data_IF_377363894912
#
_entry.id   IF_377363894912
#
_cell.length_a   1.000
_cell.length_b   1.000
_cell.length_c   1.000
_cell.angle_alpha   90.00
_cell.angle_beta   90.00
_cell.angle_gamma   90.00
#
_symmetry.space_group_name_H-M   'P 1'
#
loop_
_entity.id
_entity.type
_entity.pdbx_description
1 polymer ?
#
# COMPACT_ATOMS: atom_id res chain seq x y z
N UNK A 1 -7.71 77.77 7.27
CA UNK A 1 -6.92 76.79 8.10
C UNK A 1 -6.85 75.95 8.31
N UNK A 2 -8.05 76.09 9.28
CA UNK A 2 -9.19 74.69 9.40
C UNK A 2 -9.77 74.12 8.03
N UNK A 3 -10.43 74.54 7.01
CA UNK A 3 -10.69 74.29 6.27
C UNK A 3 -9.46 72.83 5.42
N UNK A 4 -8.25 73.44 4.88
CA UNK A 4 -7.26 72.53 4.50
C UNK A 4 -6.91 71.72 5.46
N UNK A 5 -6.92 71.61 6.62
CA UNK A 5 -6.76 70.33 7.84
C UNK A 5 -7.85 69.42 7.06
N UNK A 6 -9.23 69.87 7.17
CA UNK A 6 -10.32 69.24 7.16
C UNK A 6 -9.85 68.22 5.94
N UNK A 7 -9.87 68.92 4.24
CA UNK A 7 -9.43 67.71 3.30
C UNK A 7 -8.07 67.34 3.42
N UNK A 8 -6.98 67.30 3.94
CA UNK A 8 -6.18 66.89 4.11
C UNK A 8 -6.15 65.70 4.61
N UNK A 9 -7.11 65.66 6.14
CA UNK A 9 -7.87 64.51 7.04
C UNK A 9 -8.33 63.26 5.79
N UNK A 10 -9.16 64.11 5.31
CA UNK A 10 -10.30 62.95 4.31
C UNK A 10 -9.08 62.27 2.96
N UNK A 11 -8.60 63.37 2.63
CA UNK A 11 -7.91 62.79 1.97
C UNK A 11 -6.62 60.91 2.41
N UNK A 12 -6.34 62.01 3.13
CA UNK A 12 -5.29 60.38 4.35
C UNK A 12 -6.40 59.31 4.95
N UNK A 13 -7.67 59.42 4.98
CA UNK A 13 -8.71 58.49 4.90
C UNK A 13 -8.94 58.04 4.05
N UNK A 14 -8.98 58.81 3.10
CA UNK A 14 -9.51 57.78 1.33
C UNK A 14 -8.39 57.32 1.30
N UNK A 15 -6.79 57.47 0.93
CA UNK A 15 -5.84 56.53 0.63
C UNK A 15 -5.56 55.55 1.44
N UNK A 16 -5.90 55.23 2.61
CA UNK A 16 -5.84 54.36 3.77
C UNK A 16 -6.75 53.35 3.53
N UNK A 17 -8.06 53.90 3.07
CA UNK A 17 -9.30 53.05 2.51
C UNK A 17 -9.21 52.25 1.47
N UNK A 18 -8.77 53.10 0.41
CA UNK A 18 -7.41 52.25 -1.13
C UNK A 18 -6.65 51.36 -0.31
N UNK A 19 -5.83 51.83 0.25
CA UNK A 19 -4.94 50.51 0.63
C UNK A 19 -5.40 49.68 1.13
N UNK A 20 -6.37 49.58 2.18
CA UNK A 20 -7.28 48.76 2.57
C UNK A 20 -7.72 47.80 1.52
N UNK A 21 -8.77 48.19 0.94
CA UNK A 21 -9.20 47.82 -0.10
C UNK A 21 -8.77 46.77 -0.83
N UNK A 22 -7.31 47.67 -1.57
CA UNK A 22 -6.10 47.07 -2.63
C UNK A 22 -5.55 45.90 -1.61
N UNK A 23 -5.21 45.89 -0.47
CA UNK A 23 -4.61 45.05 -0.10
C UNK A 23 -5.53 43.38 0.37
N UNK A 24 -6.70 43.77 0.75
CA UNK A 24 -7.30 42.72 0.99
C UNK A 24 -8.27 42.08 -1.12
N UNK A 25 -8.18 43.20 -1.69
CA UNK A 25 -8.27 42.73 -2.69
C UNK A 25 -7.07 41.69 -3.06
N UNK A 26 -5.53 42.28 -2.84
CA UNK A 26 -4.70 41.30 -3.25
C UNK A 26 -4.46 39.66 -2.05
N UNK A 27 -4.85 40.08 -0.94
CA UNK A 27 -5.27 38.61 0.05
C UNK A 27 -6.02 37.93 -0.59
N UNK A 28 -7.21 38.34 -0.70
CA UNK A 28 -8.31 37.36 -1.64
C UNK A 28 -7.63 36.72 -3.00
N UNK A 29 -6.46 37.28 -3.78
CA UNK A 29 -6.12 36.61 -4.90
C UNK A 29 -4.76 35.58 -4.36
N UNK A 30 -4.38 35.65 -3.10
CA UNK A 30 -3.36 34.75 -3.10
C UNK A 30 -4.21 33.46 -2.75
N UNK A 31 -3.34 32.65 -3.91
CA UNK A 31 -3.34 30.87 -3.94
C UNK A 31 -3.62 30.26 -2.73
N UNK A 32 -4.86 29.47 -2.72
CA UNK A 32 -4.37 28.25 -1.85
C UNK A 32 -3.78 27.30 -1.38
N UNK A 33 -2.50 27.28 -0.86
CA UNK A 33 -1.95 26.35 -0.86
C UNK A 33 -1.88 24.89 -0.08
N UNK A 34 -2.08 23.80 -0.86
CA UNK A 34 -2.66 22.73 -0.63
C UNK A 34 -0.92 21.57 -0.22
N UNK A 35 -0.86 21.14 1.03
CA UNK A 35 0.51 20.18 1.20
C UNK A 35 -0.06 19.07 1.08
N UNK A 36 0.45 18.16 0.15
CA UNK A 36 0.22 16.88 -0.21
C UNK A 36 1.72 16.19 0.78
N UNK A 37 1.34 14.99 1.56
CA UNK A 37 2.31 14.22 2.14
C UNK A 37 2.44 12.97 1.10
N UNK A 38 3.66 12.84 1.04
CA UNK A 38 3.93 11.21 0.46
C UNK A 38 5.31 10.63 0.18
N UNK A 39 5.07 9.44 0.16
CA UNK A 39 6.55 9.17 0.23
C UNK A 39 7.44 8.80 -1.35
N UNK A 40 8.85 9.13 -1.47
CA UNK A 40 9.38 8.97 -2.60
C UNK A 40 9.05 7.13 -3.24
N UNK A 41 9.19 6.91 -4.19
CA UNK A 41 9.17 5.77 -4.86
C UNK A 41 7.64 5.38 -4.89
N UNK A 42 7.71 4.31 -5.06
CA UNK A 42 6.35 3.42 -4.95
C UNK A 42 6.69 2.58 -4.08
N UNK A 43 5.25 1.61 -3.72
CA UNK A 43 5.17 1.03 -2.55
C UNK A 43 6.55 -0.35 -3.43
N UNK A 44 7.02 -0.19 -3.71
CA UNK A 44 7.96 -1.27 -4.54
C UNK A 44 9.69 -1.18 -4.01
N UNK A 45 9.71 -1.64 -3.24
CA UNK A 45 10.98 -1.40 -2.93
C UNK A 45 12.37 -1.31 -3.68
N UNK A 46 12.33 -0.50 -4.55
CA UNK A 46 12.55 0.37 -5.59
C UNK A 46 12.90 1.82 -5.38
N UNK A 47 14.61 2.09 -4.67
CA UNK A 47 14.40 3.21 -4.42
C UNK A 47 15.03 3.96 -5.85
N UNK A 48 13.64 4.76 -6.10
CA UNK A 48 13.67 5.76 -7.41
C UNK A 48 13.52 6.98 -6.60
N UNK A 49 14.44 7.79 -6.31
CA UNK A 49 14.39 9.47 -6.41
C UNK A 49 13.37 10.42 -7.27
N UNK A 50 12.87 9.33 -7.68
CA UNK A 50 12.20 10.16 -9.22
C UNK A 50 10.10 10.22 -8.52
N UNK A 51 9.68 11.63 -8.42
CA UNK A 51 8.85 12.12 -8.91
C UNK A 51 7.85 11.23 -9.54
N UNK A 52 6.64 10.71 -8.62
CA UNK A 52 5.59 9.66 -9.50
C UNK A 52 4.89 10.85 -10.35
N UNK A 53 5.31 10.11 -11.73
CA UNK A 53 4.78 11.20 -13.00
C UNK A 53 3.20 11.03 -12.89
N UNK A 54 2.39 9.92 -12.69
CA UNK A 54 1.24 9.97 -12.32
C UNK A 54 0.95 11.01 -11.31
N UNK A 55 1.26 11.47 -10.09
CA UNK A 55 0.62 12.09 -9.20
C UNK A 55 0.77 13.18 -9.95
N UNK A 56 1.97 13.51 -10.69
CA UNK A 56 2.17 14.99 -11.43
C UNK A 56 1.12 14.97 -12.03
N UNK A 57 0.89 14.53 -13.09
CA UNK A 57 -0.18 14.53 -14.27
C UNK A 57 -1.58 14.88 -13.06
N UNK A 58 -1.72 14.30 -12.25
CA UNK A 58 -3.10 14.82 -11.27
C UNK A 58 -3.01 15.98 -11.01
N UNK A 59 -2.07 16.52 -10.52
CA UNK A 59 -1.84 17.42 -9.48
C UNK A 59 -2.00 18.55 -10.41
N UNK A 60 -1.01 18.23 -11.86
CA UNK A 60 -1.13 19.82 -12.73
C UNK A 60 -2.27 19.97 -13.86
N UNK A 61 -3.64 18.22 -13.63
CA UNK A 61 -4.78 18.28 -13.90
C UNK A 61 -5.65 19.37 -13.29
N UNK A 62 -5.67 18.90 -11.54
CA UNK A 62 -6.55 19.74 -10.65
C UNK A 62 -5.69 21.28 -10.58
N UNK A 63 -5.02 21.58 -10.67
CA UNK A 63 -4.41 23.25 -10.90
C UNK A 63 -5.24 23.09 -11.64
N UNK A 64 -5.05 22.98 -12.98
CA UNK A 64 -5.52 23.77 -14.08
C UNK A 64 -7.33 23.71 -13.77
N UNK A 65 -8.00 23.13 -13.49
CA UNK A 65 -9.40 22.90 -13.13
C UNK A 65 -9.65 23.92 -11.62
N UNK A 66 -8.81 24.56 -11.11
CA UNK A 66 -9.02 25.12 -9.95
C UNK A 66 -7.49 26.29 -9.76
N UNK A 67 -7.78 27.62 -10.95
CA UNK A 67 -6.48 28.16 -10.80
C UNK A 67 -6.02 28.73 -9.58
N UNK A 68 -7.41 29.25 -8.44
CA UNK A 68 -6.64 29.90 -7.55
C UNK A 68 -5.89 28.79 -6.23
N UNK A 69 -5.53 27.74 -6.37
CA UNK A 69 -5.35 26.37 -5.75
C UNK A 69 -4.01 26.37 -6.05
N UNK A 70 -2.53 26.07 -5.44
CA UNK A 70 -1.65 25.38 -5.39
C UNK A 70 -1.23 24.45 -4.72
N UNK A 71 -0.62 22.97 -5.41
CA UNK A 71 -0.43 22.06 -4.53
C UNK A 71 0.79 21.77 -4.70
N UNK A 72 1.75 21.46 -3.09
CA UNK A 72 3.07 21.20 -2.82
C UNK A 72 3.28 20.45 -2.24
N UNK A 73 4.28 18.99 -2.60
CA UNK A 73 4.54 17.86 -1.61
C UNK A 73 5.96 18.14 -1.27
N UNK A 74 6.52 17.54 -0.14
CA UNK A 74 7.78 17.12 -0.20
C UNK A 74 8.17 15.82 -0.83
N UNK A 75 9.22 15.83 -1.53
CA UNK A 75 9.61 14.89 -2.31
C UNK A 75 10.74 13.99 -1.72
N UNK A 76 11.12 12.85 -1.43
CA UNK A 76 12.55 12.37 -1.40
C UNK A 76 12.46 11.28 0.07
N UNK A 77 10.96 11.58 0.50
CA UNK A 77 10.89 10.57 2.26
C UNK A 77 11.03 9.37 2.02
N UNK A 78 11.79 8.14 2.04
CA UNK A 78 11.79 7.10 2.34
C UNK A 78 10.48 6.63 2.40
N UNK A 79 10.09 5.14 1.96
CA UNK A 79 9.17 4.71 2.44
C UNK A 79 8.70 4.18 4.04
N UNK A 80 10.54 3.41 4.10
CA UNK A 80 10.76 2.91 5.88
C UNK A 80 10.88 4.40 6.61
N UNK A 81 10.59 5.82 6.16
CA UNK A 81 11.24 6.79 7.37
C UNK A 81 9.43 7.47 7.03
N UNK A 82 8.82 6.80 6.26
CA UNK A 82 7.82 7.70 6.12
C UNK A 82 6.69 8.19 7.15
N UNK A 83 6.19 6.99 7.64
CA UNK A 83 5.29 6.83 9.01
C UNK A 83 5.85 7.64 10.52
N UNK A 84 7.18 7.77 10.37
CA UNK A 84 7.68 8.56 11.59
C UNK A 84 8.00 10.25 11.23
N UNK A 85 8.42 10.15 9.79
CA UNK A 85 8.35 11.71 9.64
C UNK A 85 6.57 12.22 9.58
N UNK A 86 5.34 11.39 9.11
CA UNK A 86 4.02 11.57 9.11
C UNK A 86 4.09 12.13 10.16
N UNK A 87 4.41 11.08 11.50
CA UNK A 87 3.91 11.25 13.11
C UNK A 87 4.61 12.55 13.63
N UNK A 88 5.67 12.66 13.24
CA UNK A 88 6.45 14.75 13.74
C UNK A 88 5.87 15.20 12.69
N UNK A 89 5.44 15.41 11.70
CA UNK A 89 4.29 16.78 10.82
C UNK A 89 3.07 16.93 12.09
N UNK A 90 2.38 15.02 12.86
CA UNK A 90 1.19 15.09 13.25
C UNK A 90 1.31 16.20 14.21
N UNK A 91 2.61 15.50 15.40
CA UNK A 91 3.09 16.30 16.21
C UNK A 91 3.05 17.33 16.73
N UNK A 92 4.21 18.22 15.52
CA UNK A 92 4.37 19.42 15.63
C UNK A 92 3.07 20.17 15.16
N UNK A 93 2.67 19.75 14.90
CA UNK A 93 0.80 20.67 14.66
C UNK A 93 0.87 20.88 12.82
N UNK A 94 1.74 20.50 11.75
CA UNK A 94 2.27 21.11 10.95
C UNK A 94 1.55 19.21 9.42
N UNK A 95 0.69 19.11 10.32
CA UNK A 95 0.21 17.99 9.20
C UNK A 95 -0.26 18.24 7.97
N UNK A 96 0.38 17.76 7.29
CA UNK A 96 -0.45 18.23 5.20
C UNK A 96 -1.72 18.08 5.53
N UNK A 97 -2.37 18.55 4.21
CA UNK A 97 -4.03 18.98 4.08
C UNK A 97 -3.95 17.28 3.74
N UNK A 98 -3.48 16.70 2.69
CA UNK A 98 -3.55 15.56 2.28
C UNK A 98 -2.56 14.25 2.45
N UNK A 99 -2.69 13.24 2.43
CA UNK A 99 -1.29 12.41 2.88
C UNK A 99 -1.75 11.00 2.57
N UNK A 100 -0.62 10.47 2.02
CA UNK A 100 -0.74 8.53 1.96
C UNK A 100 -0.89 8.34 3.49
N UNK A 101 -1.65 7.17 3.77
CA UNK A 101 -1.68 6.21 4.73
C UNK A 101 -1.60 5.09 4.59
N UNK A 102 -0.66 4.50 5.31
CA UNK A 102 -0.73 2.47 5.09
C UNK A 102 -1.82 1.69 5.85
N UNK A 103 -2.25 1.10 5.61
CA UNK A 103 -3.53 0.43 6.00
C UNK A 103 -3.18 -0.23 7.66
N UNK A 104 -1.77 -0.16 7.89
CA UNK A 104 -1.67 -0.98 9.41
C UNK A 104 -1.22 0.88 10.38
N UNK A 105 -1.21 1.78 9.65
CA UNK A 105 -1.59 3.10 10.20
C UNK A 105 -3.35 3.98 10.55
N UNK A 106 -3.52 3.44 9.19
CA UNK A 106 -4.83 4.01 9.37
C UNK A 106 -5.94 4.00 10.52
N UNK A 107 -6.27 2.27 11.04
CA UNK A 107 -6.74 2.50 12.22
C UNK A 107 -6.95 3.73 13.36
N UNK A 108 -5.40 3.40 13.43
CA UNK A 108 -5.15 4.33 14.74
C UNK A 108 -5.06 5.90 14.26
N UNK A 109 -4.79 6.28 12.94
CA UNK A 109 -4.63 7.77 12.67
C UNK A 109 -6.10 8.10 12.67
N UNK A 110 -7.25 7.04 12.33
CA UNK A 110 -8.47 7.66 12.25
C UNK A 110 -9.38 7.32 13.89
N UNK A 111 -8.84 6.35 14.64
CA UNK A 111 -9.40 6.67 16.11
C UNK A 111 -8.70 7.61 16.70
N UNK A 112 -7.36 8.41 16.54
CA UNK A 112 -7.08 9.75 17.22
C UNK A 112 -7.89 10.49 16.74
N UNK A 113 -8.78 10.95 15.70
CA UNK A 113 -9.03 12.01 14.95
C UNK A 113 -8.52 12.56 14.07
N UNK A 114 -7.52 11.98 13.83
CA UNK A 114 -6.19 12.60 12.84
C UNK A 114 -6.63 12.84 11.50
N UNK A 115 -7.68 11.89 10.62
CA UNK A 115 -8.09 11.71 9.47
C UNK A 115 -9.83 12.23 9.33
N UNK A 116 -9.89 12.94 8.42
CA UNK A 116 -11.45 13.59 7.73
C UNK A 116 -11.91 12.07 7.54
N UNK A 117 -13.34 11.99 7.78
CA UNK A 117 -14.30 11.29 7.33
C UNK A 117 -14.83 11.75 5.96
N UNK A 118 -14.55 10.70 4.83
CA UNK A 118 -14.57 10.72 3.49
C UNK A 118 -16.32 10.65 3.39
N UNK A 119 -17.23 9.72 3.90
CA UNK A 119 -18.31 9.44 3.30
C UNK A 119 -19.11 10.62 3.15
N UNK A 120 -18.73 11.95 3.27
CA UNK A 120 -19.85 13.08 2.78
C UNK A 120 -19.54 13.59 2.06
N UNK A 121 -18.44 13.37 1.32
CA UNK A 121 -17.51 14.01 0.37
C UNK A 121 -17.58 12.87 -1.22
N UNK A 122 -18.34 11.68 -0.85
CA UNK A 122 -18.40 10.67 -1.48
C UNK A 122 -19.70 9.85 -1.94
N UNK A 123 -19.85 10.04 -3.36
CA UNK A 123 -21.23 8.91 -3.75
C UNK A 123 -21.26 7.73 -4.08
N UNK A 124 -22.31 7.08 -4.31
CA UNK A 124 -21.98 5.55 -4.47
C UNK A 124 -21.17 4.87 -6.07
N UNK A 125 -21.24 5.93 -7.15
CA UNK A 125 -20.56 5.35 -8.13
C UNK A 125 -18.91 6.04 -7.64
N UNK A 126 -18.51 6.65 -7.26
CA UNK A 126 -17.44 6.88 -6.60
C UNK A 126 -16.54 5.79 -5.82
N UNK A 127 -17.37 4.99 -5.06
CA UNK A 127 -17.28 3.77 -4.36
C UNK A 127 -16.83 2.43 -5.02
N UNK A 128 -17.49 2.49 -6.63
CA UNK A 128 -17.51 1.74 -7.13
C UNK A 128 -16.34 1.16 -8.33
N UNK A 129 -15.97 2.51 -8.30
CA UNK A 129 -14.75 2.73 -9.26
C UNK A 129 -13.55 2.51 -8.58
N UNK A 130 -13.15 1.46 -7.40
CA UNK A 130 -12.23 0.67 -6.77
C UNK A 130 -12.62 -0.69 -6.33
N UNK A 131 -11.68 -1.30 -6.82
CA UNK A 131 -11.20 -2.79 -6.28
C UNK A 131 -11.69 -2.49 -4.95
N UNK A 132 -13.05 -3.83 -4.49
CA UNK A 132 -13.76 -3.70 -3.21
C UNK A 132 -12.24 -3.99 -2.00
N UNK A 133 -11.01 -4.96 -2.53
CA UNK A 133 -10.58 -5.19 -1.40
C UNK A 133 -9.76 -4.09 -1.42
N UNK A 134 -9.14 -3.49 -2.35
CA UNK A 134 -8.44 -1.62 -1.91
C UNK A 134 -9.52 -0.92 -1.07
N UNK A 135 -10.27 -0.67 -1.53
CA UNK A 135 -11.43 0.30 -0.73
C UNK A 135 -11.93 0.02 0.63
N UNK A 136 -11.64 -1.05 0.74
CA UNK A 136 -12.13 -1.74 2.10
C UNK A 136 -10.56 -1.15 3.17
N UNK A 137 -9.43 -1.23 2.79
CA UNK A 137 -8.51 -0.92 3.27
C UNK A 137 -8.26 0.60 3.80
N UNK A 138 -9.29 1.56 3.10
CA UNK A 138 -9.36 2.85 3.49
C UNK A 138 -10.63 2.91 4.81
N UNK A 139 -11.05 2.04 5.18
CA UNK A 139 -12.41 1.74 6.06
C UNK A 139 -11.90 1.71 7.07
N UNK A 140 -12.65 2.63 8.10
CA UNK A 140 -12.48 1.91 9.81
C UNK A 140 -13.59 2.11 10.20
N UNK A 141 -13.90 1.32 11.17
CA UNK A 141 -15.47 0.98 12.15
C UNK A 141 -16.77 1.70 11.13
N UNK A 142 -16.69 1.06 9.87
CA UNK A 142 -17.81 1.42 8.73
C UNK A 142 -17.58 3.05 8.19
N UNK A 143 -16.92 3.50 8.38
CA UNK A 143 -16.63 4.70 8.14
C UNK A 143 -15.36 4.94 7.10
N UNK A 144 -15.34 5.42 5.83
CA UNK A 144 -14.45 5.71 5.00
C UNK A 144 -13.05 7.22 5.20
N UNK A 145 -11.90 6.43 5.30
CA UNK A 145 -10.72 7.64 6.11
C UNK A 145 -10.10 8.09 4.55
N UNK A 146 -9.87 6.81 4.10
CA UNK A 146 -8.80 7.15 2.74
C UNK A 146 -9.20 6.71 1.57
N UNK A 147 -8.83 6.75 0.65
CA UNK A 147 -8.89 6.31 -0.69
C UNK A 147 -7.76 5.69 -1.40
N UNK A 148 -7.81 4.35 -1.98
CA UNK A 148 -6.80 3.47 -2.75
C UNK A 148 -5.87 4.21 -4.02
N UNK A 149 -4.64 4.52 -3.60
CA UNK A 149 -3.98 5.41 -4.95
C UNK A 149 -3.26 3.76 -5.13
N UNK A 150 -2.94 2.87 -4.78
CA UNK A 150 -1.73 1.96 -4.99
C UNK A 150 -2.12 0.65 -4.27
N UNK A 151 -2.33 -0.15 -5.21
CA UNK A 151 -2.89 -2.00 -4.32
C UNK A 151 -1.42 -2.70 -5.05
N UNK A 152 -1.06 -3.40 -4.18
CA UNK A 152 0.52 -4.60 -4.31
C UNK A 152 -0.39 -5.56 -3.82
N UNK A 153 -1.00 -7.01 -4.84
CA UNK A 153 -1.27 -8.16 -4.44
C UNK A 153 -0.11 -9.11 -4.46
N UNK A 154 -0.26 -9.99 -3.72
CA UNK A 154 0.78 -10.98 -3.50
C UNK A 154 -0.05 -12.29 -4.02
N UNK A 155 0.76 -12.68 -4.66
CA UNK A 155 0.81 -13.54 -5.83
C UNK A 155 1.80 -14.85 -5.74
N UNK A 156 1.31 -16.30 -5.82
CA UNK A 156 2.03 -17.46 -5.49
C UNK A 156 2.79 -17.76 -7.15
N UNK A 157 4.69 -17.33 -7.10
CA UNK A 157 5.31 -17.36 -8.42
C UNK A 157 5.84 -18.89 -8.20
N UNK A 158 5.84 -19.89 -9.42
CA UNK A 158 5.81 -20.85 -9.54
C UNK A 158 7.30 -21.50 -10.59
N UNK A 159 8.44 -21.92 -10.13
CA UNK A 159 9.12 -22.48 -11.09
C UNK A 159 8.51 -23.43 -11.55
N UNK A 160 8.36 -23.45 -12.79
CA UNK A 160 7.81 -24.39 -13.76
C UNK A 160 8.86 -25.26 -14.26
N UNK A 161 9.96 -25.43 -14.47
CA UNK A 161 11.09 -26.16 -14.83
C UNK A 161 10.82 -27.63 -13.54
N UNK A 162 11.19 -27.11 -12.49
CA UNK A 162 10.67 -27.99 -11.10
C UNK A 162 9.42 -28.68 -11.37
N UNK A 163 8.27 -28.16 -11.44
CA UNK A 163 6.96 -29.05 -11.66
C UNK A 163 7.31 -29.83 -12.87
N UNK A 164 7.65 -29.49 -14.10
CA UNK A 164 7.67 -30.26 -15.20
C UNK A 164 8.35 -31.30 -14.90
N UNK A 165 9.78 -31.11 -14.51
CA UNK A 165 10.68 -32.32 -14.41
C UNK A 165 9.88 -33.29 -12.97
N UNK A 166 9.06 -33.11 -12.14
CA UNK A 166 8.56 -34.24 -11.67
C UNK A 166 6.80 -34.50 -11.94
N UNK A 167 6.74 -34.19 -13.15
CA UNK A 167 5.89 -34.31 -14.32
C UNK A 167 4.28 -33.67 -13.31
N UNK A 168 4.46 -32.69 -12.50
CA UNK A 168 3.47 -32.08 -11.80
C UNK A 168 2.69 -30.87 -12.85
N UNK A 169 1.40 -30.68 -13.20
CA UNK A 169 0.76 -29.78 -13.67
C UNK A 169 1.28 -28.26 -12.64
N UNK A 170 1.00 -26.88 -13.34
CA UNK A 170 0.85 -25.96 -12.72
C UNK A 170 -0.12 -25.39 -12.17
N UNK A 171 -0.91 -25.76 -10.28
CA UNK A 171 -2.38 -25.64 -10.25
C UNK A 171 -3.01 -24.91 -11.00
N UNK A 172 -4.26 -24.68 -11.09
CA UNK A 172 -5.19 -23.92 -11.25
C UNK A 172 -5.54 -23.28 -10.42
N UNK A 173 -6.91 -22.53 -10.89
CA UNK A 173 -7.07 -21.19 -10.15
C UNK A 173 -8.19 -22.08 -9.01
N UNK A 174 -8.34 -21.78 -7.93
CA UNK A 174 -9.04 -22.45 -7.08
C UNK A 174 -8.59 -23.67 -6.05
N UNK A 175 -6.70 -23.83 -6.15
CA UNK A 175 -6.25 -25.12 -5.97
C UNK A 175 -5.97 -24.73 -4.11
N UNK A 176 -6.26 -25.88 -3.72
CA UNK A 176 -6.24 -26.12 -2.31
C UNK A 176 -5.01 -25.82 -1.70
N UNK A 177 -5.39 -25.39 -0.19
CA UNK A 177 -4.10 -25.75 0.75
C UNK A 177 -3.35 -27.32 0.74
N UNK A 178 -4.38 -28.21 0.78
CA UNK A 178 -3.98 -29.87 0.67
C UNK A 178 -3.02 -30.16 -0.74
N UNK A 179 -3.38 -29.57 -1.85
CA UNK A 179 -3.14 -29.67 -2.88
C UNK A 179 -1.02 -28.54 -3.16
N UNK A 180 -1.48 -27.76 -2.04
CA UNK A 180 -0.11 -27.06 -2.06
C UNK A 180 1.10 -27.56 -1.11
N UNK A 181 0.15 -28.03 -0.06
CA UNK A 181 1.31 -29.00 0.77
C UNK A 181 1.51 -30.57 0.05
N UNK A 182 0.46 -30.61 -0.52
CA UNK A 182 1.57 -32.40 -1.30
C UNK A 182 1.94 -32.07 -2.12
N UNK A 183 2.02 -31.18 -3.09
CA UNK A 183 3.30 -30.62 -4.11
C UNK A 183 4.33 -30.55 -3.47
N UNK A 184 4.29 -29.64 -2.37
CA UNK A 184 5.32 -29.34 -1.35
C UNK A 184 6.33 -30.10 -0.50
N UNK A 185 5.90 -31.14 -0.48
CA UNK A 185 6.17 -32.70 0.13
C UNK A 185 6.93 -33.21 -0.69
N UNK A 186 5.94 -33.70 -1.97
CA UNK A 186 6.72 -34.56 -3.43
C UNK A 186 8.15 -33.73 -3.68
N UNK A 187 8.01 -32.50 -4.11
CA UNK A 187 9.02 -31.62 -4.51
C UNK A 187 10.27 -31.33 -3.03
N UNK A 188 10.11 -31.39 -2.10
CA UNK A 188 10.99 -31.09 -0.95
C UNK A 188 12.26 -32.61 -0.79
N UNK A 189 13.04 -32.81 -1.28
CA UNK A 189 14.05 -34.21 -1.64
C UNK A 189 15.64 -33.33 -1.42
N UNK A 190 16.15 -34.31 -1.44
CA UNK A 190 17.59 -34.28 -2.22
C UNK A 190 18.00 -34.89 -3.14
N UNK A 191 18.38 -34.60 -4.13
CA UNK A 191 18.00 -35.12 -5.62
C UNK A 191 19.72 -35.42 -5.63
N UNK A 192 21.09 -35.10 -5.34
CA UNK A 192 22.01 -36.19 -5.63
C UNK A 192 22.27 -36.96 -4.83
N UNK A 193 21.24 -37.62 -3.64
CA UNK A 193 21.65 -38.88 -2.71
C UNK A 193 22.92 -38.16 -1.36
N UNK A 194 23.63 -37.13 -1.79
CA UNK A 194 24.18 -36.92 -0.56
C UNK A 194 23.76 -36.99 0.57
N UNK A 195 22.20 -37.39 0.95
CA UNK A 195 21.35 -37.46 2.17
C UNK A 195 21.36 -35.66 3.11
N UNK A 196 21.03 -34.79 2.02
CA UNK A 196 21.03 -33.30 2.22
C UNK A 196 19.76 -32.87 1.50
N UNK A 197 19.02 -31.78 1.62
CA UNK A 197 18.27 -31.53 0.79
C UNK A 197 18.82 -30.64 -0.13
N UNK A 198 18.46 -30.29 -1.45
CA UNK A 198 19.20 -29.41 -2.30
C UNK A 198 17.80 -29.18 -3.21
N UNK A 199 16.44 -29.68 -2.79
CA UNK A 199 14.97 -29.10 -3.74
C UNK A 199 14.38 -28.79 -2.32
N UNK A 200 13.84 -27.77 -2.97
CA UNK A 200 12.45 -27.57 -1.63
C UNK A 200 10.89 -27.08 -2.35
N UNK A 201 10.15 -27.73 -2.12
CA UNK A 201 8.60 -27.07 -2.52
C UNK A 201 8.00 -25.93 -1.95
N UNK A 202 8.34 -24.86 -1.33
CA UNK A 202 8.66 -23.13 -1.07
C UNK A 202 9.33 -22.79 0.18
N UNK A 203 9.26 -21.80 -0.16
CA UNK A 203 9.72 -21.02 0.60
C UNK A 203 9.01 -19.49 0.82
N UNK A 204 9.10 -18.54 2.01
CA UNK A 204 8.57 -17.48 2.28
C UNK A 204 7.20 -17.69 2.60
N UNK A 205 6.56 -18.67 2.57
CA UNK A 205 5.14 -18.80 3.03
C UNK A 205 4.61 -18.34 4.07
N UNK A 206 4.32 -16.94 4.90
CA UNK A 206 4.23 -16.53 5.91
C UNK A 206 2.92 -17.44 6.98
N UNK A 207 2.55 -16.58 8.05
CA UNK A 207 1.86 -16.79 8.90
C UNK A 207 0.19 -16.22 8.16
N UNK A 208 0.51 -14.64 7.60
CA UNK A 208 -0.50 -13.73 7.03
C UNK A 208 -1.24 -14.39 5.85
N UNK A 209 0.16 -15.19 4.77
CA UNK A 209 -0.68 -16.07 3.76
C UNK A 209 -1.40 -17.11 4.11
N UNK A 210 -0.68 -17.81 5.41
CA UNK A 210 -1.77 -19.28 5.78
C UNK A 210 -2.94 -18.32 6.56
N UNK A 211 -3.30 -17.66 7.11
CA UNK A 211 -4.30 -16.84 7.80
C UNK A 211 -4.99 -16.32 6.78
N UNK A 212 -4.54 -15.70 5.78
CA UNK A 212 -5.97 -15.22 4.51
C UNK A 212 -6.29 -16.88 3.60
N UNK A 213 -5.58 -17.49 3.21
CA UNK A 213 -5.58 -18.72 3.09
C UNK A 213 -6.96 -19.89 3.78
N UNK A 214 -6.67 -19.77 4.94
CA UNK A 214 -7.88 -20.21 5.91
C UNK A 214 -9.23 -19.39 6.17
N UNK A 215 -9.15 -18.06 5.63
CA UNK A 215 -10.15 -16.83 5.47
C UNK A 215 -9.93 -16.47 6.90
N UNK A 216 -9.26 -16.34 7.72
CA UNK A 216 -8.59 -15.95 8.86
C UNK A 216 -8.57 -14.29 9.30
N UNK A 217 -9.16 -13.38 10.28
CA UNK A 217 -8.46 -12.30 10.51
C UNK A 217 -7.91 -12.22 11.72
N UNK A 218 -7.18 -11.33 12.30
CA UNK A 218 -6.14 -11.43 13.66
C UNK A 218 -7.92 -10.82 14.44
N UNK A 219 -8.36 -9.69 14.03
CA UNK A 219 -9.40 -8.56 14.56
C UNK A 219 -10.66 -8.88 13.93
N UNK A 220 -11.37 -9.20 14.96
CA UNK A 220 -13.06 -9.28 14.65
C UNK A 220 -13.86 -8.50 15.80
N UNK A 221 -14.11 -7.35 14.80
CA UNK A 221 -15.13 -6.39 15.97
C UNK A 221 -14.26 -5.35 16.80
N UNK A 222 -12.90 -4.80 16.28
CA UNK A 222 -12.22 -4.44 16.90
C UNK A 222 -11.36 -5.06 18.12
N UNK A 223 -11.23 -6.34 17.88
CA UNK A 223 -10.49 -7.39 19.69
C UNK A 223 -9.73 -8.20 18.74
N UNK A 224 -8.45 -8.49 19.18
CA UNK A 224 -8.01 -9.18 18.85
C UNK A 224 -7.96 -10.76 19.31
N UNK A 225 -8.32 -11.48 18.38
CA UNK A 225 -8.53 -13.38 18.23
C UNK A 225 -7.50 -14.10 18.28
N UNK A 226 -6.80 -14.18 18.77
CA UNK A 226 -5.74 -15.36 18.26
C UNK A 226 -5.51 -16.40 18.78
N UNK A 227 -7.18 -16.99 19.39
CA UNK A 227 -7.56 -18.35 19.77
C UNK A 227 -8.43 -18.15 18.59
N UNK A 228 -8.79 -18.02 17.87
CA UNK A 228 -10.00 -18.37 16.82
C UNK A 228 -8.78 -19.67 15.80
N UNK A 229 -10.30 -20.44 15.75
CA UNK A 229 -9.84 -21.58 14.74
C UNK A 229 -8.93 -21.75 13.75
N UNK A 230 -9.65 -20.48 12.50
CA UNK A 230 -8.17 -20.01 11.74
C UNK A 230 -7.11 -19.94 12.06
N UNK A 231 -6.65 -19.11 12.89
CA UNK A 231 -5.48 -18.86 13.50
C UNK A 231 -4.64 -20.30 13.68
N UNK A 232 -5.24 -20.91 14.49
CA UNK A 232 -4.53 -21.98 14.68
C UNK A 232 -4.70 -22.80 13.64
N UNK A 233 -5.34 -23.34 12.59
CA UNK A 233 -5.32 -23.98 11.72
C UNK A 233 -3.98 -23.52 10.56
N UNK A 234 -4.09 -22.57 10.38
CA UNK A 234 -2.67 -21.43 9.99
C UNK A 234 -1.72 -21.35 10.47
N UNK A 235 -1.45 -21.85 11.68
CA UNK A 235 -0.36 -21.97 12.51
C UNK A 235 0.30 -23.84 12.41
N UNK A 236 -0.84 -24.50 12.55
CA UNK A 236 -0.75 -25.88 12.66
C UNK A 236 -0.24 -26.50 10.65
N UNK A 237 -0.61 -25.56 9.95
CA UNK A 237 -0.16 -25.18 8.39
C UNK A 237 1.12 -25.40 8.10
N UNK A 238 1.30 -24.19 8.87
CA UNK A 238 3.05 -23.20 8.66
C UNK A 238 3.73 -24.76 8.95
N UNK A 239 3.75 -25.37 10.53
CA UNK A 239 4.32 -26.03 10.68
C UNK A 239 4.88 -27.49 10.22
N UNK A 240 3.69 -28.29 9.73
CA UNK A 240 3.62 -29.01 8.88
C UNK A 240 4.63 -28.64 7.72
N UNK A 241 4.51 -27.23 7.05
CA UNK A 241 4.88 -26.94 5.62
C UNK A 241 6.73 -26.56 6.46
N UNK A 242 6.86 -26.30 7.40
CA UNK A 242 8.06 -26.11 7.63
C UNK A 242 9.43 -27.35 8.20
N UNK A 243 8.66 -28.03 8.66
CA UNK A 243 8.96 -29.58 8.98
C UNK A 243 9.33 -30.47 7.65
N UNK A 244 8.76 -29.89 6.33
CA UNK A 244 9.33 -30.55 5.25
C UNK A 244 10.75 -29.90 5.14
N UNK A 245 10.96 -29.02 5.16
CA UNK A 245 12.18 -28.28 5.24
C UNK A 245 13.38 -29.23 5.55
N UNK A 246 13.26 -29.69 6.94
CA UNK A 246 13.89 -30.61 8.18
C UNK A 246 15.03 -29.29 8.45
N UNK A 247 14.67 -28.06 9.23
CA UNK A 247 15.55 -27.27 9.71
C UNK A 247 16.13 -26.48 8.75
N UNK A 248 16.46 -26.50 7.26
CA UNK A 248 16.85 -25.78 6.32
C UNK A 248 16.06 -24.60 6.35
N UNK A 249 17.17 -23.34 6.13
CA UNK A 249 16.78 -21.76 6.31
C UNK A 249 16.65 -21.24 4.68
N UNK A 250 15.45 -21.80 4.03
CA UNK A 250 14.96 -21.76 2.39
C UNK A 250 15.12 -20.03 2.46
N UNK A 251 15.39 -19.58 1.03
CA UNK A 251 15.53 -18.20 0.96
C UNK A 251 14.90 -17.84 -0.19
N UNK A 252 14.61 -16.78 -0.47
CA UNK A 252 14.30 -16.54 -2.15
C UNK A 252 15.67 -16.11 -2.88
N UNK A 253 16.50 -16.55 -2.52
CA UNK A 253 17.99 -16.67 -3.16
C UNK A 253 18.08 -18.02 -3.51
N UNK A 254 17.23 -19.43 -3.16
CA UNK A 254 17.21 -20.35 -3.04
C UNK A 254 16.26 -20.68 -4.22
N UNK A 255 14.94 -19.71 -4.80
CA UNK A 255 14.20 -19.82 -5.61
C UNK A 255 14.89 -19.25 -6.50
N UNK A 256 15.84 -18.08 -6.33
CA UNK A 256 16.69 -17.59 -7.85
C UNK A 256 17.36 -18.36 -8.41
N UNK A 257 18.08 -19.31 -7.54
CA UNK A 257 18.74 -20.48 -8.21
C UNK A 257 17.90 -21.51 -9.00
N UNK A 258 16.38 -21.49 -8.75
CA UNK A 258 15.82 -22.82 -9.42
C UNK A 258 15.45 -23.68 -8.62
N UNK A 259 16.30 -23.78 -7.03
CA UNK A 259 15.99 -24.86 -6.20
C UNK A 259 14.49 -24.68 -5.65
N UNK A 260 13.68 -24.11 -5.43
CA UNK A 260 12.30 -23.93 -5.09
C UNK A 260 11.34 -23.66 -6.14
N UNK A 261 10.26 -24.76 -5.81
CA UNK A 261 9.17 -24.74 -6.50
C UNK A 261 7.98 -23.43 -6.18
N UNK A 262 7.80 -22.87 -5.34
CA UNK A 262 6.72 -22.27 -5.01
C UNK A 262 7.59 -20.78 -3.87
N UNK A 263 7.25 -19.47 -4.38
CA UNK A 263 7.22 -18.58 -3.87
C UNK A 263 6.34 -17.11 -3.66
N UNK A 264 5.66 -16.86 -2.66
CA UNK A 264 4.73 -15.84 -2.83
C UNK A 264 5.48 -14.85 -3.02
N UNK A 265 5.42 -13.55 -4.24
CA UNK A 265 5.81 -12.36 -4.26
C UNK A 265 4.61 -11.12 -4.24
N UNK A 266 4.91 -10.14 -3.75
CA UNK A 266 4.17 -8.82 -4.31
C UNK A 266 5.03 -8.81 -5.95
N UNK A 267 3.11 -8.18 -6.42
CA UNK A 267 3.51 -7.88 -7.62
C UNK A 267 4.70 -6.70 -8.16
N UNK A 268 4.88 -6.11 -7.11
CA UNK A 268 6.55 -5.67 -7.14
C UNK A 268 7.32 -6.82 -7.07
N UNK A 269 7.49 -7.29 -6.22
CA UNK A 269 9.02 -8.39 -6.52
C UNK A 269 9.23 -9.14 -7.53
N UNK A 270 7.62 -9.46 -8.20
CA UNK A 270 7.28 -9.86 -9.30
C UNK A 270 7.55 -8.66 -10.48
N UNK A 271 7.58 -7.44 -10.51
CA UNK A 271 8.43 -6.91 -11.83
C UNK A 271 9.76 -6.18 -11.63
N UNK A 272 10.50 -6.99 -10.38
CA UNK A 272 11.97 -7.07 -10.28
C UNK A 272 12.25 -8.47 -11.24
N UNK A 273 11.51 -9.52 -11.28
CA UNK A 273 12.07 -10.75 -12.23
C UNK A 273 11.71 -10.36 -13.68
N UNK A 274 10.92 -9.64 -13.84
CA UNK A 274 10.85 -9.56 -15.57
C UNK A 274 12.00 -8.34 -16.18
N UNK A 275 12.10 -8.66 -17.43
CA UNK A 275 13.85 -7.96 -17.97
C UNK A 275 13.01 -6.83 -18.17
N UNK A 276 13.32 -5.71 -17.28
CA UNK A 276 13.02 -3.92 -17.45
C UNK A 276 14.29 -3.53 -17.66
N UNK A 277 13.98 -2.56 -18.92
CA UNK A 277 15.30 -1.57 -19.29
C UNK A 277 16.42 -1.32 -17.76
N UNK A 278 16.04 -1.10 -16.59
CA UNK A 278 16.59 -0.61 -15.48
C UNK A 278 17.08 -1.46 -14.74
N UNK A 279 16.40 -3.16 -14.89
CA UNK A 279 17.05 -4.01 -14.07
C UNK A 279 17.58 -5.29 -14.80
N UNK A 280 18.57 -5.73 -15.16
CA UNK A 280 19.30 -6.33 -14.98
C UNK A 280 18.40 -7.44 -14.58
N UNK A 281 18.07 -8.35 -15.30
CA UNK A 281 17.42 -9.93 -15.13
C UNK A 281 18.20 -10.44 -14.91
N UNK A 282 17.82 -10.60 -13.23
CA UNK A 282 19.53 -11.10 -12.16
C UNK A 282 19.36 -12.37 -12.28
N UNK A 283 18.52 -13.54 -12.39
CA UNK A 283 18.72 -14.52 -11.41
C UNK A 283 17.42 -15.93 -11.99
N UNK A 284 16.86 -15.73 -12.82
CA UNK A 284 16.15 -16.98 -13.19
C UNK A 284 16.32 -17.62 -14.61
N UNK A 285 17.19 -18.82 -14.14
CA UNK A 285 17.73 -19.16 -15.71
C UNK A 285 16.49 -20.48 -16.00
N UNK A 286 15.28 -20.59 -14.91
CA UNK A 286 14.28 -21.37 -15.49
C UNK A 286 12.90 -20.82 -16.03
N UNK A 287 11.55 -21.12 -16.18
CA UNK A 287 10.86 -20.73 -16.51
C UNK A 287 10.38 -20.75 -15.60
N UNK A 288 9.10 -19.39 -15.19
CA UNK A 288 7.97 -19.61 -13.73
C UNK A 288 7.00 -18.68 -14.58
N UNK A 289 6.04 -18.86 -13.63
CA UNK A 289 4.46 -18.28 -14.17
C UNK A 289 4.28 -17.80 -12.49
N UNK A 290 3.32 -16.95 -12.44
CA UNK A 290 2.24 -16.45 -11.17
C UNK A 290 0.93 -17.29 -11.06
N UNK A 291 0.35 -17.18 -10.18
CA UNK A 291 -0.68 -18.33 -9.84
C UNK A 291 -1.30 -17.23 -9.19
N UNK A 292 -2.88 -17.23 -8.59
CA UNK A 292 -3.65 -17.44 -7.28
C UNK A 292 -3.09 -17.95 -6.17
N UNK A 293 -3.13 -17.30 -5.34
CA UNK A 293 -2.68 -18.18 -3.86
C UNK A 293 -3.76 -19.76 -3.57
N UNK A 294 -3.04 -20.49 -3.04
CA UNK A 294 -3.94 -21.80 -2.52
C UNK A 294 -4.87 -21.04 -1.18
N UNK A 295 -6.16 -21.48 -1.31
CA UNK A 295 -6.85 -21.55 -0.02
C UNK A 295 -7.56 -22.71 0.26
N UNK A 296 -8.34 -22.42 1.66
CA UNK A 296 -8.72 -23.61 1.95
C UNK A 296 -10.15 -24.73 1.53
N UNK A 297 -10.63 -23.06 0.79
CA UNK A 297 -11.86 -23.45 -0.45
C UNK A 297 -12.05 -22.37 -1.84
N UNK A 298 -12.98 -23.05 -2.12
CA UNK A 298 -12.80 -22.26 -3.53
C UNK A 298 -13.38 -20.64 -3.49
N UNK A 299 -14.45 -20.59 -2.44
CA UNK A 299 -15.22 -19.50 -1.79
C UNK A 299 -14.03 -18.55 -0.86
N UNK A 300 -12.82 -18.68 -0.52
CA UNK A 300 -12.20 -18.32 0.07
C UNK A 300 -11.41 -17.21 -0.38
N UNK A 301 -11.10 -15.88 0.18
CA UNK A 301 -10.37 -14.96 -0.80
C UNK A 301 -8.88 -14.97 -0.19
N UNK A 302 -8.14 -15.94 -0.91
CA UNK A 302 -6.81 -15.96 -0.08
C UNK A 302 -5.34 -15.25 -0.67
N UNK A 303 -6.13 -14.13 -1.65
CA UNK A 303 -4.91 -13.25 -2.06
C UNK A 303 -4.78 -12.07 -1.07
N UNK A 304 -3.65 -11.82 -0.22
CA UNK A 304 -3.43 -10.81 0.33
C UNK A 304 -2.88 -9.29 -0.78
N UNK A 305 -3.18 -7.91 -0.43
CA UNK A 305 -3.25 -6.99 -1.15
C UNK A 305 -2.63 -5.39 0.09
N UNK A 306 -1.42 -5.67 0.34
CA UNK A 306 -1.13 -4.00 0.60
C UNK A 306 -1.18 -2.79 -0.24
N UNK A 307 -2.14 -1.80 0.35
CA UNK A 307 -3.05 -1.12 -0.10
C UNK A 307 -2.48 0.70 0.94
N UNK A 308 -2.32 1.24 -0.08
CA UNK A 308 -1.62 2.31 0.02
C UNK A 308 -2.54 3.73 -0.30
N UNK A 309 -3.33 4.32 0.42
CA UNK A 309 -3.93 5.42 0.37
C UNK A 309 -3.77 6.58 0.58
N UNK A 310 -4.74 7.68 0.09
CA UNK A 310 -4.86 8.89 0.59
C UNK A 310 -5.68 9.35 1.14
N UNK A 311 -5.63 10.14 2.54
CA UNK A 311 -6.49 10.51 4.04
C UNK A 311 -6.26 12.20 3.59
N UNK A 312 -7.25 12.49 4.20
CA UNK A 312 -7.49 13.73 4.29
C UNK A 312 -7.04 14.30 5.62
N UNK A 313 -6.51 15.32 6.53
CA UNK A 313 -6.43 15.92 7.70
C UNK A 313 -7.83 16.47 8.34
N UNK A 314 -8.29 16.09 9.33
CA UNK A 314 -9.25 16.56 10.27
C UNK A 314 -9.18 17.79 10.32
N UNK A 315 -8.10 18.21 10.71
CA UNK A 315 -7.71 19.82 10.96
C UNK A 315 -7.98 20.63 9.43
N UNK A 316 -7.82 20.49 8.77
CA UNK A 316 -8.45 21.28 7.95
C UNK A 316 -10.13 21.55 7.04
N UNK A 317 -10.64 20.42 7.50
CA UNK A 317 -11.94 19.80 7.41
C UNK A 317 -13.05 21.19 7.61
N UNK A 318 -12.59 21.78 9.38
CA UNK A 318 -12.94 23.32 9.52
C UNK A 318 -13.19 24.14 9.12
N UNK A 319 -12.31 24.52 8.01
CA UNK A 319 -11.69 25.55 7.46
C UNK A 319 -11.67 25.86 6.33
N UNK A 320 -12.88 24.52 5.86
CA UNK A 320 -13.79 24.41 4.14
C UNK A 320 -15.13 24.69 4.60
N UNK A 321 -15.49 25.16 5.57
CA UNK A 321 -17.05 25.27 5.78
C UNK A 321 -17.01 26.48 5.87
#
# INVERSE_FOLDING_TARGET
MKLKRKQLCLGICLLFMISLSAGFYWWKQQPIVLHIGVYAGSSWDVPTSQRSHALDLAIQKFEKSHPNVRVEYENGIPQSEYSNWLSEKIVSGKTPDVFMVSEKDLSLLAARGVLEKLNGYMNKEDQVAFYPVAFESGVYQGQTYALPYESNPILMCVNKDLLDKEGIEVPKEGWSLEEFYTICKKLTKDTNGDGQLDQFGSTEYTWKEALAANGGSLFQGGMLKLTAPEVKESLTFLQKLEELNKNYKVSSKDFDQGKVAFYPMTLAQYRTYKPYPYHVSKYSNFTWTCIPMPAKSKTTKATLVTTTSFAMSARRADMAK
#
